data_IF_742888953853
#
_entry.id   IF_742888953853
#
_cell.length_a   1.000
_cell.length_b   1.000
_cell.length_c   1.000
_cell.angle_alpha   90.00
_cell.angle_beta   90.00
_cell.angle_gamma   90.00
#
_symmetry.space_group_name_H-M   'P 1'
#
loop_
_entity.id
_entity.type
_entity.pdbx_description
1 polymer ?
#
# COMPACT_ATOMS: atom_id res chain seq x y z
N UNK A 1 38.80 -80.13 36.08
CA UNK A 1 37.23 -79.57 35.38
C UNK A 1 38.09 -78.01 35.06
N UNK A 2 37.12 -78.28 33.67
CA UNK A 2 37.63 -77.04 32.84
C UNK A 2 36.51 -76.02 32.99
N UNK A 3 36.77 -75.05 33.40
CA UNK A 3 35.56 -73.63 33.33
C UNK A 3 35.77 -72.64 31.68
N UNK A 4 34.61 -73.27 30.72
CA UNK A 4 35.05 -72.54 29.82
C UNK A 4 34.91 -71.23 29.69
N UNK A 5 35.96 -70.45 28.30
CA UNK A 5 35.35 -68.63 28.26
C UNK A 5 33.59 -68.85 27.45
N UNK A 6 32.92 -67.86 27.96
CA UNK A 6 31.93 -67.31 26.79
C UNK A 6 31.80 -65.91 26.85
N UNK A 7 32.86 -65.34 26.00
CA UNK A 7 32.78 -64.10 25.97
C UNK A 7 31.23 -63.71 24.87
N UNK A 8 30.58 -62.83 25.37
CA UNK A 8 29.48 -62.35 24.55
C UNK A 8 30.76 -61.08 23.84
N UNK A 9 30.63 -61.35 22.36
CA UNK A 9 31.12 -60.44 21.72
C UNK A 9 29.78 -59.39 21.35
N UNK A 10 29.55 -57.91 21.76
CA UNK A 10 28.97 -57.09 21.41
C UNK A 10 29.56 -56.42 20.86
N UNK A 11 28.63 -56.56 19.66
CA UNK A 11 28.24 -55.83 18.19
C UNK A 11 28.71 -54.24 18.09
N UNK A 12 29.31 -53.35 18.17
CA UNK A 12 29.23 -52.04 18.22
C UNK A 12 28.49 -51.42 16.74
N UNK A 13 27.34 -51.34 16.59
CA UNK A 13 26.88 -50.33 15.24
C UNK A 13 27.72 -49.30 15.51
N UNK A 14 27.95 -49.23 14.21
CA UNK A 14 29.16 -48.12 13.37
C UNK A 14 27.98 -46.94 13.13
N UNK A 15 28.34 -45.98 14.28
CA UNK A 15 27.33 -44.64 14.28
C UNK A 15 28.37 -43.97 12.90
N UNK A 16 27.50 -43.47 12.07
CA UNK A 16 28.28 -42.77 10.83
C UNK A 16 27.86 -41.28 11.01
N UNK A 17 29.17 -40.71 11.49
CA UNK A 17 29.00 -39.41 11.89
C UNK A 17 29.18 -38.86 10.52
N UNK A 18 28.40 -37.71 10.63
CA UNK A 18 28.36 -36.40 9.16
C UNK A 18 29.59 -36.21 9.01
N UNK A 19 29.77 -36.20 7.18
CA UNK A 19 31.17 -35.46 6.67
C UNK A 19 30.96 -34.28 6.74
N UNK A 20 32.24 -33.92 6.63
CA UNK A 20 33.00 -32.43 6.38
C UNK A 20 32.23 -31.89 4.90
N UNK A 21 32.31 -32.88 3.88
CA UNK A 21 31.74 -32.61 2.72
C UNK A 21 30.03 -31.89 2.65
N UNK A 22 29.27 -33.11 3.82
CA UNK A 22 27.94 -32.78 3.70
C UNK A 22 27.59 -31.58 4.10
N UNK A 23 28.07 -30.79 5.43
CA UNK A 23 28.65 -29.75 5.82
C UNK A 23 28.40 -28.24 5.11
N UNK A 24 29.56 -28.44 4.00
CA UNK A 24 30.62 -27.63 3.24
C UNK A 24 28.93 -27.80 1.86
N UNK A 25 28.68 -28.76 1.81
CA UNK A 25 27.42 -28.86 0.59
C UNK A 25 26.61 -27.97 0.99
N UNK A 26 25.90 -28.32 2.18
CA UNK A 26 24.45 -27.62 3.02
C UNK A 26 25.07 -26.14 3.04
N UNK A 27 26.05 -25.77 3.33
CA UNK A 27 26.81 -23.92 3.55
C UNK A 27 26.39 -23.40 2.05
N UNK A 28 27.10 -23.91 1.06
CA UNK A 28 27.08 -23.77 -0.03
C UNK A 28 25.41 -23.27 -0.87
N UNK A 29 24.59 -24.23 -0.31
CA UNK A 29 23.62 -24.16 -1.27
C UNK A 29 22.57 -23.14 0.00
N UNK A 30 22.78 -22.82 1.34
CA UNK A 30 22.80 -21.42 2.19
C UNK A 30 23.23 -20.34 1.50
N UNK A 31 24.17 -20.09 1.12
CA UNK A 31 24.80 -19.26 0.58
C UNK A 31 24.30 -19.02 -1.07
N UNK A 32 23.74 -19.62 -1.69
CA UNK A 32 23.35 -18.92 -2.64
C UNK A 32 21.74 -19.35 -3.09
N UNK A 33 20.79 -19.55 -1.80
CA UNK A 33 19.17 -19.22 -1.65
C UNK A 33 19.52 -17.79 -0.80
N UNK A 34 20.39 -17.42 -0.01
CA UNK A 34 20.51 -16.59 1.02
C UNK A 34 20.80 -15.44 -0.15
N UNK A 35 21.94 -15.50 -1.40
CA UNK A 35 22.15 -14.61 -2.31
C UNK A 35 20.67 -14.20 -3.48
N UNK A 36 19.88 -14.82 -3.51
CA UNK A 36 18.88 -14.83 -4.11
C UNK A 36 17.65 -13.89 -3.58
N UNK A 37 17.53 -14.34 -2.06
CA UNK A 37 16.55 -13.65 -1.35
C UNK A 37 16.28 -12.34 -1.31
N UNK A 38 17.51 -11.45 -1.60
CA UNK A 38 17.16 -10.06 -1.31
C UNK A 38 16.50 -8.89 -2.24
N UNK A 39 16.35 -9.72 -3.47
CA UNK A 39 15.67 -8.43 -4.33
C UNK A 39 14.12 -8.68 -5.08
N UNK A 40 13.16 -9.36 -4.54
CA UNK A 40 12.16 -9.00 -5.03
C UNK A 40 10.95 -8.04 -4.10
N UNK A 41 10.85 -7.42 -3.22
CA UNK A 41 9.34 -6.83 -2.55
C UNK A 41 9.31 -5.38 -2.65
N UNK A 42 10.49 -4.58 -2.96
CA UNK A 42 10.40 -3.07 -3.09
C UNK A 42 9.72 -2.61 -3.79
N UNK A 43 9.41 -2.78 -5.38
CA UNK A 43 8.87 -2.46 -6.46
C UNK A 43 7.43 -2.68 -6.11
N UNK A 44 6.87 -3.52 -5.77
CA UNK A 44 5.75 -3.82 -5.99
C UNK A 44 4.59 -3.27 -4.94
N UNK A 45 5.43 -2.78 -3.31
CA UNK A 45 4.46 -1.90 -2.49
C UNK A 45 3.79 -0.55 -2.90
N UNK A 46 5.46 -0.01 -3.53
CA UNK A 46 5.01 0.69 -4.25
C UNK A 46 4.29 1.45 -5.50
N UNK A 47 3.89 0.20 -6.14
CA UNK A 47 3.06 0.46 -7.12
C UNK A 47 1.23 0.41 -6.36
N UNK A 48 1.05 -0.70 -5.22
CA UNK A 48 -0.13 -1.27 -5.02
C UNK A 48 -0.52 0.57 -4.07
N UNK A 49 0.74 1.31 -3.60
CA UNK A 49 -0.06 3.02 -3.00
C UNK A 49 -0.14 3.54 -4.24
N UNK A 50 0.49 3.55 -5.35
CA UNK A 50 0.03 4.49 -6.36
C UNK A 50 -1.25 4.41 -6.42
N UNK A 51 -1.56 2.66 -7.18
CA UNK A 51 -2.97 2.49 -7.35
C UNK A 51 -3.99 2.73 -6.32
N UNK A 52 -4.17 2.50 -5.07
CA UNK A 52 -4.66 2.80 -3.90
C UNK A 52 -5.33 4.64 -3.92
N UNK A 53 -3.69 5.52 -4.30
CA UNK A 53 -4.24 7.02 -4.64
C UNK A 53 -5.24 6.82 -5.31
N UNK A 54 -4.67 6.43 -7.10
CA UNK A 54 -5.57 6.76 -7.70
C UNK A 54 -7.12 6.15 -7.61
N UNK A 55 -7.57 5.43 -7.11
CA UNK A 55 -9.19 4.70 -6.77
C UNK A 55 -9.41 5.87 -5.69
N UNK A 56 -8.80 6.17 -4.68
CA UNK A 56 -9.37 6.50 -3.90
C UNK A 56 -9.67 8.15 -4.55
N UNK A 57 -8.75 8.93 -4.98
CA UNK A 57 -8.89 9.77 -5.97
C UNK A 57 -10.72 10.01 -7.12
N UNK A 58 -10.55 8.71 -7.71
CA UNK A 58 -11.67 8.47 -8.09
C UNK A 58 -13.20 8.13 -7.70
N UNK A 59 -13.13 7.90 -6.54
CA UNK A 59 -13.94 7.80 -5.96
C UNK A 59 -14.72 9.28 -4.90
N UNK A 60 -13.66 10.24 -4.46
CA UNK A 60 -14.01 11.27 -4.03
C UNK A 60 -13.93 12.26 -5.13
N UNK A 61 -13.96 12.01 -6.43
CA UNK A 61 -14.25 12.92 -7.83
C UNK A 61 -15.65 12.45 -8.20
N UNK A 62 -16.11 10.93 -7.89
CA UNK A 62 -17.56 11.01 -8.14
C UNK A 62 -18.38 11.18 -7.36
N UNK A 63 -17.85 10.83 -5.91
CA UNK A 63 -18.89 11.62 -4.61
C UNK A 63 -18.71 13.70 -5.09
N UNK A 64 -17.77 13.97 -5.41
CA UNK A 64 -17.81 15.44 -5.22
C UNK A 64 -19.55 15.75 -7.21
N UNK A 65 -19.16 15.11 -7.62
CA UNK A 65 -19.61 15.11 -9.00
C UNK A 65 -21.36 14.77 -8.31
N UNK A 66 -21.78 14.04 -7.81
CA UNK A 66 -23.11 13.75 -7.25
C UNK A 66 -23.14 14.79 -6.39
N UNK A 67 -22.65 15.47 -5.73
CA UNK A 67 -22.64 16.51 -4.60
C UNK A 67 -22.89 18.10 -5.84
N UNK A 68 -22.30 17.86 -6.63
CA UNK A 68 -22.53 19.48 -7.65
C UNK A 68 -23.87 18.56 -8.61
N UNK A 69 -24.36 17.82 -8.45
CA UNK A 69 -25.77 17.25 -9.38
C UNK A 69 -27.23 17.77 -8.14
N UNK A 70 -26.68 17.58 -7.14
CA UNK A 70 -27.86 17.97 -6.04
C UNK A 70 -27.66 19.47 -5.43
N UNK A 71 -26.52 20.39 -5.86
CA UNK A 71 -26.29 21.19 -5.30
C UNK A 71 -25.88 22.50 -6.23
N UNK A 72 -25.92 22.37 -7.31
CA UNK A 72 -25.03 23.01 -8.71
C UNK A 72 -24.14 23.42 -8.43
N UNK A 73 -23.08 23.31 -7.34
CA UNK A 73 -21.86 23.72 -7.18
C UNK A 73 -21.32 22.80 -6.63
N UNK A 74 -19.58 22.67 -6.89
CA UNK A 74 -19.21 21.96 -5.99
C UNK A 74 -18.72 22.27 -4.33
N UNK A 75 -18.47 21.66 -3.22
CA UNK A 75 -17.74 22.30 -2.18
C UNK A 75 -17.24 23.65 -2.39
N UNK A 76 -16.94 24.12 -1.52
CA UNK A 76 -16.31 25.64 -1.39
C UNK A 76 -14.90 25.35 -0.42
N UNK A 77 -13.94 26.19 -0.91
CA UNK A 77 -12.57 25.67 -0.05
C UNK A 77 -12.63 25.31 1.26
N UNK A 78 -13.59 26.48 1.75
CA UNK A 78 -13.95 26.67 3.37
C UNK A 78 -14.79 24.89 4.01
N UNK A 79 -15.91 24.39 2.94
CA UNK A 79 -16.26 23.38 3.40
C UNK A 79 -15.19 22.42 3.17
N UNK A 80 -14.07 22.11 1.94
CA UNK A 80 -13.48 20.94 1.84
C UNK A 80 -14.21 19.72 1.35
N UNK A 81 -13.23 18.60 1.52
CA UNK A 81 -13.89 17.34 1.19
C UNK A 81 -14.55 16.78 2.54
N UNK A 82 -14.85 17.38 3.66
CA UNK A 82 -15.84 17.21 4.33
C UNK A 82 -17.03 17.52 4.48
N UNK A 83 -17.59 18.36 3.48
CA UNK A 83 -18.61 18.40 2.87
C UNK A 83 -19.38 16.86 2.31
N UNK A 84 -18.72 15.91 1.97
CA UNK A 84 -18.76 14.45 1.44
C UNK A 84 -19.41 13.75 2.59
N UNK A 85 -18.80 14.09 3.82
CA UNK A 85 -19.35 13.13 4.89
C UNK A 85 -19.61 13.92 5.81
N UNK A 86 -19.61 15.05 6.35
CA UNK A 86 -20.96 16.00 7.10
C UNK A 86 -21.48 17.08 5.97
N UNK A 87 -22.46 17.48 6.60
CA UNK A 87 -23.29 18.38 6.23
C UNK A 87 -22.77 19.65 6.65
N UNK A 88 -22.64 20.10 5.56
CA UNK A 88 -22.27 21.66 5.53
C UNK A 88 -23.16 22.70 6.35
N UNK A 89 -22.75 23.29 6.87
CA UNK A 89 -23.43 24.66 7.64
C UNK A 89 -23.69 26.06 6.64
N UNK A 90 -24.56 25.28 5.55
CA UNK A 90 -25.09 25.74 4.44
C UNK A 90 -26.37 25.97 4.72
N UNK A 91 -27.70 25.96 5.10
CA UNK A 91 -29.39 25.47 4.76
C UNK A 91 -30.09 25.79 3.60
N UNK A 92 -28.74 25.64 2.69
CA UNK A 92 -29.12 25.91 1.16
C UNK A 92 -28.68 24.85 0.73
N UNK A 93 -27.37 23.93 1.22
CA UNK A 93 -27.52 22.93 0.95
C UNK A 93 -28.34 21.62 1.04
N UNK A 94 -28.19 21.10 -0.19
CA UNK A 94 -29.13 19.53 -0.31
C UNK A 94 -28.58 18.78 0.19
N UNK A 95 -28.68 17.89 1.12
CA UNK A 95 -27.79 16.82 1.66
C UNK A 95 -28.11 15.25 1.59
N UNK A 96 -28.34 14.26 1.53
CA UNK A 96 -28.93 13.10 1.15
C UNK A 96 -29.00 12.52 2.59
N UNK A 97 -29.90 11.62 2.75
CA UNK A 97 -29.32 10.58 4.23
C UNK A 97 -28.18 9.91 4.33
N UNK A 98 -27.26 10.01 4.42
CA UNK A 98 -26.30 9.46 4.53
C UNK A 98 -25.25 9.90 3.83
N UNK A 99 -25.41 11.28 3.45
CA UNK A 99 -24.28 11.62 3.11
C UNK A 99 -23.45 11.28 1.59
N UNK A 100 -22.44 11.56 0.95
CA UNK A 100 -21.93 11.55 -0.31
C UNK A 100 -21.14 10.00 -0.26
N UNK A 101 -20.15 10.39 0.99
CA UNK A 101 -19.22 9.54 0.96
C UNK A 101 -19.69 8.73 2.68
N UNK A 102 -19.49 7.60 3.08
CA UNK A 102 -19.22 6.97 4.40
C UNK A 102 -18.63 7.44 5.43
N UNK A 103 -17.03 8.07 4.77
CA UNK A 103 -15.48 8.51 5.49
C UNK A 103 -14.84 8.89 4.53
N UNK A 104 -14.15 9.90 4.60
CA UNK A 104 -12.76 10.49 3.81
C UNK A 104 -11.81 9.14 3.70
N UNK A 105 -10.97 9.06 3.04
CA UNK A 105 -10.06 7.67 3.03
C UNK A 105 -8.55 9.26 3.60
N UNK A 106 -7.99 8.52 4.22
CA UNK A 106 -6.59 8.82 4.23
C UNK A 106 -6.02 8.57 2.90
N UNK A 107 -4.97 9.00 2.04
CA UNK A 107 -3.95 8.54 1.15
C UNK A 107 -2.86 7.46 1.65
N UNK A 108 -2.33 6.62 0.68
CA UNK A 108 -1.67 5.79 0.95
C UNK A 108 -0.16 6.24 2.01
N UNK A 109 0.27 7.16 2.23
CA UNK A 109 1.18 7.89 3.07
C UNK A 109 0.63 8.55 4.30
N UNK A 110 -0.75 8.25 4.68
CA UNK A 110 -1.42 8.63 5.26
C UNK A 110 -1.68 9.79 6.05
N UNK A 111 -1.96 10.83 4.93
CA UNK A 111 -2.20 12.47 4.99
C UNK A 111 -3.66 12.37 4.36
N UNK A 112 -4.31 13.68 4.86
CA UNK A 112 -5.33 13.87 3.94
C UNK A 112 -5.05 14.27 2.63
N UNK A 113 -6.40 13.49 1.79
CA UNK A 113 -6.33 14.66 0.27
C UNK A 113 -6.29 16.03 0.34
N UNK A 114 -6.14 16.19 -0.52
CA UNK A 114 -6.02 17.80 -1.15
C UNK A 114 -7.15 18.22 -1.61
N UNK A 115 -7.95 19.69 -1.55
CA UNK A 115 -8.70 19.76 -2.34
C UNK A 115 -8.81 21.37 -2.97
N UNK A 116 -9.33 21.51 -4.13
CA UNK A 116 -9.63 23.12 -4.56
C UNK A 116 -10.53 23.47 -5.39
N UNK A 117 -11.86 24.14 -5.22
CA UNK A 117 -12.60 24.73 -6.15
C UNK A 117 -12.73 26.37 -6.25
N UNK A 118 -12.14 26.78 -7.07
CA UNK A 118 -11.97 26.19 -8.53
C UNK A 118 -10.87 25.63 -8.79
N UNK A 119 -10.42 24.48 -9.41
CA UNK A 119 -9.38 23.79 -9.71
C UNK A 119 -8.45 24.49 -10.38
N UNK A 120 -7.07 24.39 -10.15
CA UNK A 120 -5.91 24.89 -11.39
C UNK A 120 -6.22 24.30 -12.37
N UNK A 121 -6.44 22.57 -12.40
CA UNK A 121 -6.24 22.07 -13.63
C UNK A 121 -7.66 21.29 -13.97
N UNK A 122 -8.59 21.56 -13.66
CA UNK A 122 -9.92 21.48 -14.36
C UNK A 122 -11.23 22.23 -13.08
N UNK A 123 -12.51 22.02 -13.12
CA UNK A 123 -13.60 22.45 -12.21
C UNK A 123 -13.06 22.62 -11.00
N UNK A 124 -12.52 20.79 -10.38
CA UNK A 124 -11.64 20.89 -9.18
C UNK A 124 -10.70 20.29 -9.40
N UNK A 125 -9.80 20.32 -8.55
CA UNK A 125 -8.42 19.33 -8.32
C UNK A 125 -8.56 18.79 -6.49
N UNK A 126 -8.51 17.30 -7.04
CA UNK A 126 -8.66 16.47 -6.33
C UNK A 126 -7.47 15.87 -5.94
N UNK A 127 -6.72 15.82 -5.07
CA UNK A 127 -4.88 15.39 -5.15
C UNK A 127 -4.17 14.74 -3.99
N UNK A 128 -3.19 13.93 -3.78
CA UNK A 128 -2.04 13.99 -2.35
C UNK A 128 -0.58 14.30 -3.81
N UNK A 129 0.36 14.64 -2.55
CA UNK A 129 1.51 15.24 -3.29
C UNK A 129 2.51 13.87 -2.96
N UNK A 130 1.81 12.63 -2.82
CA UNK A 130 3.21 11.46 -2.96
C UNK A 130 3.76 11.92 -1.51
N UNK A 131 4.46 10.70 -1.36
CA UNK A 131 5.31 10.14 0.00
C UNK A 131 6.46 11.24 0.50
N UNK A 132 6.64 12.32 -0.31
CA UNK A 132 7.33 12.84 0.50
C UNK A 132 6.92 14.14 1.00
N UNK A 133 5.52 14.63 0.51
CA UNK A 133 4.21 15.80 0.72
C UNK A 133 4.77 17.08 0.11
N UNK A 134 5.52 17.15 -0.58
CA UNK A 134 6.00 18.34 -1.93
C UNK A 134 5.38 18.27 -2.95
N UNK A 135 5.07 19.33 -3.56
CA UNK A 135 4.43 19.51 -5.06
C UNK A 135 5.48 18.65 -5.99
N UNK A 136 5.56 18.55 -6.70
CA UNK A 136 6.38 17.62 -8.22
C UNK A 136 6.35 16.30 -7.78
N UNK A 137 7.73 15.80 -8.23
CA UNK A 137 8.36 14.67 -7.28
C UNK A 137 8.23 13.89 -9.00
N UNK A 138 8.54 12.60 -8.46
CA UNK A 138 8.15 11.14 -9.47
C UNK A 138 8.02 10.27 -8.73
N UNK A 139 7.20 9.48 -9.65
CA UNK A 139 7.34 8.23 -8.71
C UNK A 139 6.51 8.10 -7.90
N UNK A 140 6.61 7.46 -6.03
CA UNK A 140 6.10 7.82 -5.34
C UNK A 140 5.64 8.92 -4.65
N UNK A 141 6.92 9.96 -5.21
CA UNK A 141 7.55 11.07 -4.87
C UNK A 141 6.52 12.08 -5.14
N UNK A 142 6.01 11.69 -6.42
CA UNK A 142 5.22 12.03 -7.80
C UNK A 142 3.97 13.20 -7.14
N UNK A 143 3.39 14.06 -7.35
CA UNK A 143 1.82 14.53 -7.73
C UNK A 143 0.94 13.64 -8.35
N UNK A 144 -0.31 12.83 -7.21
CA UNK A 144 -1.56 12.15 -7.89
C UNK A 144 -2.79 13.00 -7.73
N UNK A 145 -3.00 12.72 -8.72
CA UNK A 145 -4.52 13.63 -8.91
C UNK A 145 -5.26 13.49 -9.80
N UNK A 146 -6.75 13.83 -9.79
CA UNK A 146 -7.71 13.50 -10.69
C UNK A 146 -7.54 13.92 -12.38
N UNK A 147 -6.83 14.98 -12.31
CA UNK A 147 -6.07 14.76 -13.64
C UNK A 147 -4.86 14.33 -14.82
N UNK A 148 -4.40 13.77 -13.92
CA UNK A 148 -3.27 12.85 -14.25
C UNK A 148 -3.45 11.02 -14.33
N UNK A 149 -4.83 10.74 -13.90
CA UNK A 149 -5.39 9.65 -13.27
C UNK A 149 -5.08 8.56 -14.27
N UNK A 150 -4.78 8.87 -15.88
CA UNK A 150 -4.30 7.84 -16.93
C UNK A 150 -3.03 7.47 -17.14
N UNK A 151 -2.58 8.45 -16.64
CA UNK A 151 -1.06 8.35 -16.50
C UNK A 151 -0.21 7.53 -16.08
N UNK A 152 0.17 5.88 -16.70
CA UNK A 152 0.87 4.63 -16.48
C UNK A 152 2.02 5.04 -15.90
N UNK A 153 2.95 4.87 -14.83
CA UNK A 153 4.34 5.23 -14.64
C UNK A 153 5.16 4.59 -15.43
#
# INVERSE_FOLDING_TARGET
>A
MKRDFSGRQESARRSRGFTLMELLVVLAIIGILAAIATGVYVGRVDDARITRARADIQTIEAALDIFRLDNFRYPTNAEGLEALVERPNDPDVRWPAGGYMRRLPLDPWNRPYLYASPGRRGDVDVYTLGRDGQEGGEGQDGDIGNWNLDRQP
#
